data_IF_559492515077
#
_entry.id   IF_559492515077
#
_cell.length_a   1.000
_cell.length_b   1.000
_cell.length_c   1.000
_cell.angle_alpha   90.00
_cell.angle_beta   90.00
_cell.angle_gamma   90.00
#
_symmetry.space_group_name_H-M   'P 1'
#
loop_
_entity.id
_entity.type
_entity.pdbx_description
1 polymer ?
#
# COMPACT_ATOMS: atom_id res chain seq x y z
N UNK A 1 2.26 25.93 -12.56
CA UNK A 1 2.72 26.18 -13.74
C UNK A 1 3.64 25.39 -14.79
N UNK A 2 3.82 25.42 -15.58
CA UNK A 2 4.95 24.58 -16.33
C UNK A 2 6.35 25.79 -16.59
N UNK A 3 7.46 25.19 -16.32
CA UNK A 3 8.52 26.07 -16.11
C UNK A 3 9.79 25.60 -17.32
N UNK A 4 10.93 26.67 -17.20
CA UNK A 4 12.12 25.86 -16.99
C UNK A 4 13.35 26.27 -16.16
N UNK A 5 13.69 25.08 -15.90
CA UNK A 5 14.80 25.66 -14.79
C UNK A 5 16.40 25.44 -15.53
N UNK A 6 16.89 26.76 -15.97
CA UNK A 6 18.35 27.20 -16.95
C UNK A 6 19.42 27.17 -15.87
N UNK A 7 20.23 26.69 -16.12
CA UNK A 7 21.77 26.10 -15.88
C UNK A 7 22.78 26.61 -16.29
N UNK A 8 24.02 27.72 -16.80
CA UNK A 8 24.45 27.65 -18.08
C UNK A 8 24.04 27.15 -19.11
N UNK A 9 24.42 25.98 -19.92
CA UNK A 9 23.99 25.68 -21.50
C UNK A 9 22.66 24.10 -20.67
N UNK A 10 22.79 23.82 -19.21
CA UNK A 10 21.54 22.91 -19.20
C UNK A 10 20.15 23.37 -18.74
N UNK A 11 18.96 23.37 -19.84
CA UNK A 11 17.68 23.31 -19.81
C UNK A 11 16.95 22.53 -19.08
N UNK A 12 16.13 22.40 -17.99
CA UNK A 12 14.70 21.14 -17.81
C UNK A 12 13.48 21.50 -17.68
N UNK A 13 12.50 20.75 -17.64
CA UNK A 13 11.53 20.97 -17.56
C UNK A 13 10.74 20.72 -16.38
N UNK A 14 10.58 21.76 -16.11
CA UNK A 14 9.40 21.83 -14.16
C UNK A 14 8.54 21.98 -14.03
N UNK A 15 7.58 21.78 -12.72
CA UNK A 15 6.49 22.08 -12.77
C UNK A 15 6.64 23.04 -11.40
N UNK A 16 6.49 24.14 -11.25
CA UNK A 16 6.53 25.49 -10.45
C UNK A 16 5.33 25.40 -9.60
N UNK A 17 5.40 24.74 -8.21
CA UNK A 17 4.68 25.26 -7.20
C UNK A 17 4.57 26.34 -6.80
N UNK A 18 3.42 27.49 -6.66
CA UNK A 18 3.39 28.15 -5.92
C UNK A 18 2.66 28.50 -4.12
N UNK A 19 2.97 28.54 -3.42
CA UNK A 19 2.32 28.35 -2.18
C UNK A 19 2.68 29.45 -0.80
N UNK A 20 2.04 29.27 -0.08
CA UNK A 20 2.73 29.19 1.48
C UNK A 20 3.00 28.36 1.87
N UNK A 21 3.79 28.38 2.70
CA UNK A 21 5.02 26.89 2.90
C UNK A 21 3.94 26.43 4.07
N UNK A 22 3.59 26.94 4.83
CA UNK A 22 2.95 26.62 6.09
C UNK A 22 1.69 25.89 6.00
N UNK A 23 0.65 26.99 5.31
CA UNK A 23 -0.26 25.95 4.37
C UNK A 23 -0.49 24.97 3.83
N UNK A 24 0.65 24.28 2.88
CA UNK A 24 1.06 23.77 1.91
C UNK A 24 1.79 22.48 2.93
N UNK A 25 2.09 22.89 4.21
CA UNK A 25 2.62 21.14 4.54
C UNK A 25 1.79 21.10 5.48
N UNK A 26 0.47 21.35 5.42
CA UNK A 26 -0.97 20.69 6.26
C UNK A 26 -1.12 19.63 5.08
N UNK A 27 -0.95 20.09 3.62
CA UNK A 27 -1.31 19.36 2.78
C UNK A 27 -0.39 18.42 2.10
N UNK A 28 0.50 18.74 2.05
CA UNK A 28 1.77 17.47 1.51
C UNK A 28 3.12 18.26 2.44
N UNK A 29 3.51 17.08 2.98
CA UNK A 29 4.12 17.00 4.21
C UNK A 29 5.99 17.24 3.51
N UNK A 30 6.05 18.51 3.20
CA UNK A 30 7.75 18.61 2.58
C UNK A 30 8.48 18.99 3.62
N UNK A 31 8.26 19.24 4.81
CA UNK A 31 8.85 20.00 6.00
C UNK A 31 9.76 18.51 6.66
N UNK A 32 9.26 17.55 6.73
CA UNK A 32 9.77 16.47 7.12
C UNK A 32 10.80 15.43 6.35
N UNK A 33 10.53 16.08 4.92
CA UNK A 33 11.00 15.38 3.64
C UNK A 33 12.62 16.33 3.29
N UNK A 34 12.45 17.47 4.01
CA UNK A 34 14.02 17.78 3.64
C UNK A 34 15.76 17.44 4.26
N UNK A 35 16.40 17.22 3.10
CA UNK A 35 17.36 16.93 3.12
C UNK A 35 18.44 17.89 3.68
N UNK A 36 18.42 19.28 3.18
CA UNK A 36 19.23 20.15 3.53
C UNK A 36 17.95 21.60 3.44
N UNK A 37 18.74 22.68 4.36
CA UNK A 37 17.98 24.30 3.95
C UNK A 37 16.68 23.76 5.08
N UNK A 38 15.94 24.97 4.34
CA UNK A 38 14.76 24.79 5.23
C UNK A 38 13.18 25.47 4.06
N UNK A 39 12.12 25.57 4.45
CA UNK A 39 10.90 25.27 4.01
C UNK A 39 9.86 26.62 4.47
N UNK A 40 10.15 26.65 6.11
CA UNK A 40 9.23 27.25 6.15
C UNK A 40 9.75 28.82 6.55
N UNK A 41 9.25 29.94 6.43
CA UNK A 41 9.75 30.97 6.38
C UNK A 41 10.46 31.38 5.10
N UNK A 42 10.33 30.94 3.68
CA UNK A 42 10.79 30.86 2.69
C UNK A 42 10.36 32.70 2.02
N UNK A 43 11.30 33.00 2.17
CA UNK A 43 11.27 34.91 1.68
C UNK A 43 11.06 34.89 0.20
N UNK A 44 10.95 36.28 -0.15
CA UNK A 44 10.77 36.28 -1.69
C UNK A 44 12.22 36.02 -2.98
N UNK A 45 12.49 35.72 -3.66
CA UNK A 45 13.33 35.23 -4.38
C UNK A 45 14.41 33.99 -4.03
N UNK A 46 13.50 33.01 -3.12
CA UNK A 46 13.85 31.67 -2.91
C UNK A 46 13.13 31.06 -3.03
N UNK A 47 13.74 29.27 -3.55
CA UNK A 47 13.32 28.36 -3.91
C UNK A 47 13.66 27.42 -3.06
N UNK A 48 12.07 26.09 -3.61
CA UNK A 48 13.00 24.52 -2.82
C UNK A 48 12.82 23.71 -3.73
N UNK A 49 13.96 23.10 -4.19
CA UNK A 49 13.73 22.16 -5.07
C UNK A 49 13.92 20.99 -4.76
N UNK A 50 13.55 19.84 -5.66
CA UNK A 50 13.95 18.42 -5.06
C UNK A 50 15.40 18.14 -5.71
N UNK A 51 15.66 17.08 -4.90
CA UNK A 51 17.43 16.10 -5.08
C UNK A 51 17.54 15.34 -6.40
N UNK A 52 17.17 15.26 -6.94
CA UNK A 52 17.37 15.38 -8.39
C UNK A 52 17.45 15.89 -8.93
N UNK A 53 16.42 17.18 -9.20
CA UNK A 53 16.74 18.27 -9.88
C UNK A 53 18.07 19.26 -9.50
N UNK A 54 18.36 19.24 -8.29
CA UNK A 54 19.48 20.01 -7.55
C UNK A 54 20.90 18.97 -7.91
N UNK A 55 20.95 17.66 -8.06
CA UNK A 55 21.70 16.92 -8.49
C UNK A 55 22.25 16.59 -9.81
N UNK A 56 21.39 16.49 -10.65
CA UNK A 56 21.55 17.21 -11.91
C UNK A 56 22.37 17.92 -12.20
N UNK A 57 21.80 19.02 -12.31
CA UNK A 57 22.16 20.88 -12.39
C UNK A 57 23.73 21.19 -10.88
N UNK A 58 23.76 19.97 -10.08
CA UNK A 58 24.58 20.08 -9.33
C UNK A 58 25.00 21.66 -8.23
N UNK A 59 23.52 21.73 -8.20
CA UNK A 59 22.69 23.27 -7.22
C UNK A 59 23.31 22.49 -5.70
N UNK A 60 23.54 23.08 -4.76
CA UNK A 60 23.84 23.26 -3.62
C UNK A 60 23.10 24.51 -2.81
N UNK A 61 22.86 24.56 -1.75
CA UNK A 61 22.39 25.75 -0.88
C UNK A 61 22.65 26.86 -1.23
N UNK A 62 22.26 27.99 -1.31
CA UNK A 62 22.10 29.35 -1.50
C UNK A 62 23.05 29.47 -2.97
N UNK A 63 22.65 28.19 -4.04
CA UNK A 63 23.16 28.47 -5.35
C UNK A 63 21.80 29.33 -6.01
N UNK A 64 21.99 30.40 -6.79
CA UNK A 64 20.80 30.92 -7.88
C UNK A 64 20.44 30.27 -9.26
N UNK A 65 19.20 29.89 -9.32
CA UNK A 65 18.48 29.10 -10.30
C UNK A 65 17.61 30.10 -11.35
N UNK A 66 17.56 30.06 -12.52
CA UNK A 66 16.96 30.75 -13.11
C UNK A 66 15.53 29.96 -13.61
N UNK A 67 14.82 30.54 -13.54
CA UNK A 67 13.32 29.77 -13.58
C UNK A 67 12.35 30.89 -14.47
N UNK A 68 12.09 29.91 -15.87
CA UNK A 68 11.36 30.39 -16.85
C UNK A 68 10.25 30.06 -17.23
N UNK A 69 8.87 31.40 -17.22
CA UNK A 69 7.77 30.51 -17.55
C UNK A 69 7.72 30.16 -18.91
N UNK A 70 6.60 29.38 -19.07
CA UNK A 70 6.06 28.95 -20.35
C UNK A 70 5.83 30.64 -21.19
N UNK A 71 5.33 31.79 -20.93
CA UNK A 71 5.12 32.94 -20.85
C UNK A 71 6.55 33.70 -21.20
N UNK A 72 7.40 33.13 -21.24
CA UNK A 72 8.86 33.94 -21.46
C UNK A 72 9.17 34.76 -19.74
N UNK A 73 8.34 34.87 -18.63
CA UNK A 73 8.43 35.45 -17.51
C UNK A 73 10.13 34.81 -17.06
N UNK A 74 10.65 35.80 -16.29
CA UNK A 74 12.10 35.21 -15.53
C UNK A 74 12.11 35.45 -14.47
N UNK A 75 12.22 34.22 -13.19
CA UNK A 75 12.49 34.49 -12.09
C UNK A 75 13.96 34.02 -11.64
N UNK A 76 14.73 34.79 -10.91
CA UNK A 76 15.81 33.92 -10.15
C UNK A 76 15.47 34.11 -8.98
N UNK A 77 15.91 32.78 -8.80
CA UNK A 77 16.08 32.00 -6.90
C UNK A 77 16.96 31.64 -6.79
N UNK A 78 17.30 31.92 -5.23
CA UNK A 78 17.87 31.35 -4.39
C UNK A 78 17.45 30.29 -3.91
N UNK A 79 18.34 28.77 -3.82
CA UNK A 79 18.06 27.78 -3.46
C UNK A 79 18.29 27.46 -1.86
N UNK A 80 17.29 27.66 -1.09
CA UNK A 80 16.97 27.84 0.19
C UNK A 80 16.77 26.56 0.84
N UNK A 81 16.40 25.15 0.28
CA UNK A 81 15.99 24.11 0.82
C UNK A 81 16.08 23.15 -0.29
N UNK A 82 16.48 22.01 -0.20
CA UNK A 82 16.21 20.03 -0.79
C UNK A 82 15.53 19.31 -0.26
N UNK A 83 14.64 19.33 -1.09
CA UNK A 83 13.86 18.30 -0.29
C UNK A 83 13.98 16.69 -0.80
N UNK A 84 13.36 15.29 -0.56
CA UNK A 84 13.63 14.39 -1.08
C UNK A 84 12.45 13.68 -0.67
N UNK A 85 11.74 13.30 -1.65
CA UNK A 85 10.20 12.47 -1.35
C UNK A 85 10.74 10.78 -1.28
N UNK A 86 11.74 10.81 -2.33
CA UNK A 86 11.47 8.91 -2.41
C UNK A 86 10.99 8.70 -3.74
N UNK A 87 9.98 10.18 -4.46
CA UNK A 87 10.00 9.72 -5.82
C UNK A 87 10.24 10.25 -7.20
N UNK A 88 11.24 9.45 -7.64
CA UNK A 88 11.79 10.26 -8.67
C UNK A 88 11.46 11.56 -9.29
N UNK A 89 9.92 10.77 -9.82
CA UNK A 89 9.25 12.20 -10.47
C UNK A 89 8.90 13.17 -10.28
N UNK A 90 8.53 13.39 -9.12
CA UNK A 90 8.48 14.64 -8.03
C UNK A 90 10.00 15.42 -8.07
N UNK A 91 10.87 14.54 -7.14
CA UNK A 91 12.47 15.36 -7.19
C UNK A 91 12.82 15.81 -8.34
N UNK A 92 12.54 15.62 -9.30
CA UNK A 92 13.39 15.66 -10.62
C UNK A 92 13.05 16.56 -11.11
N UNK A 93 11.49 17.48 -11.18
CA UNK A 93 10.65 17.88 -11.88
C UNK A 93 9.86 19.06 -11.27
N UNK A 94 10.19 19.41 -9.56
CA UNK A 94 9.23 20.19 -8.93
C UNK A 94 10.45 21.03 -8.38
N UNK A 95 9.41 22.42 -8.33
CA UNK A 95 10.32 23.68 -8.00
C UNK A 95 9.13 24.56 -6.65
N UNK A 96 9.08 24.37 -5.75
CA UNK A 96 8.57 25.32 -4.79
C UNK A 96 8.81 26.44 -4.43
N UNK A 97 8.09 27.84 -4.84
CA UNK A 97 8.54 28.78 -4.33
C UNK A 97 7.50 29.91 -3.90
N UNK A 98 7.37 30.77 -3.12
CA UNK A 98 6.53 32.16 -2.36
C UNK A 98 5.14 32.20 -3.58
N UNK A 99 3.88 31.71 -3.14
CA UNK A 99 2.69 32.26 -3.75
C UNK A 99 2.84 33.54 -4.56
N UNK A 100 3.25 34.86 -3.91
CA UNK A 100 3.61 35.97 -4.65
C UNK A 100 4.64 36.26 -5.61
N UNK A 101 5.89 35.42 -5.67
CA UNK A 101 6.67 34.96 -6.87
C UNK A 101 6.02 34.54 -7.89
N UNK A 102 5.24 33.17 -7.69
CA UNK A 102 4.60 32.06 -8.77
C UNK A 102 3.83 33.26 -9.43
N UNK A 103 3.13 34.21 -8.42
CA UNK A 103 1.85 35.30 -9.21
C UNK A 103 2.76 36.06 -10.11
N UNK A 104 3.65 36.65 -10.03
CA UNK A 104 4.36 37.28 -10.84
C UNK A 104 5.17 36.52 -11.90
N UNK A 105 5.74 35.53 -11.68
CA UNK A 105 6.29 34.51 -12.48
C UNK A 105 5.06 34.20 -13.53
N UNK A 106 4.07 34.08 -13.34
CA UNK A 106 2.78 33.49 -14.06
C UNK A 106 2.15 34.59 -14.67
N UNK A 107 2.28 35.58 -14.11
CA UNK A 107 1.86 36.86 -15.13
C UNK A 107 -0.37 37.09 -14.21
N UNK A 108 -0.41 36.26 -13.44
CA UNK A 108 -1.31 36.18 -12.61
C UNK A 108 -1.98 36.69 -11.72
N UNK A 109 -1.58 37.71 -11.58
CA UNK A 109 -1.65 38.70 -10.21
C UNK A 109 -2.13 38.18 -8.98
N UNK A 110 -3.03 38.54 -8.20
CA UNK A 110 -3.70 38.08 -7.36
C UNK A 110 -4.36 36.72 -7.10
N UNK A 111 -4.29 36.35 -8.39
CA UNK A 111 -5.24 34.89 -8.40
C UNK A 111 -4.53 33.47 -7.81
N UNK A 112 -5.26 32.54 -7.53
CA UNK A 112 -4.80 31.72 -7.14
C UNK A 112 -4.98 30.63 -7.60
N UNK A 113 -4.81 29.37 -8.36
CA UNK A 113 -4.79 28.29 -9.31
C UNK A 113 -5.61 27.55 -9.38
N UNK A 114 -5.04 26.87 -7.88
CA UNK A 114 -5.98 25.46 -7.26
C UNK A 114 -5.56 26.08 -5.69
N UNK A 115 -6.45 25.10 -5.25
CA UNK A 115 -7.16 25.26 -3.75
C UNK A 115 -7.24 23.58 -3.58
N UNK A 116 -5.54 23.41 -2.31
CA UNK A 116 -5.31 22.14 -1.94
C UNK A 116 -6.47 21.46 -1.12
N UNK A 117 -7.14 20.53 -0.59
CA UNK A 117 -7.87 19.97 0.59
C UNK A 117 -7.23 18.25 0.74
N UNK A 118 -7.15 18.65 2.03
CA UNK A 118 -6.70 17.12 2.75
C UNK A 118 -7.66 16.02 3.11
N UNK A 119 -7.68 14.81 3.20
CA UNK A 119 -8.68 13.98 3.20
C UNK A 119 -7.93 13.08 4.76
N UNK A 120 -8.41 12.54 5.55
CA UNK A 120 -7.93 11.60 6.26
C UNK A 120 -7.97 9.87 5.52
N UNK A 121 -9.20 9.88 4.58
CA UNK A 121 -9.47 8.71 3.96
C UNK A 121 -9.23 8.85 2.51
N UNK A 122 -7.90 8.64 2.16
CA UNK A 122 -7.49 8.85 0.48
C UNK A 122 -8.28 8.32 -0.82
N UNK A 123 -8.90 7.56 -0.07
CA UNK A 123 -9.76 6.63 -1.42
C UNK A 123 -11.23 6.99 -1.28
N UNK A 124 -11.62 8.27 -0.72
CA UNK A 124 -12.88 8.56 -0.35
C UNK A 124 -12.99 9.87 -1.74
N UNK A 125 -11.35 10.32 -1.98
CA UNK A 125 -11.23 11.80 -2.84
C UNK A 125 -11.88 11.45 -4.16
N UNK A 126 -12.46 10.54 -4.70
CA UNK A 126 -13.29 10.39 -5.86
C UNK A 126 -14.96 11.25 -5.57
N UNK A 127 -15.27 10.56 -4.83
CA UNK A 127 -16.49 10.82 -4.35
C UNK A 127 -16.85 11.77 -3.90
N UNK A 128 -15.95 12.03 -2.68
CA UNK A 128 -16.18 13.85 -2.51
C UNK A 128 -16.13 15.39 -3.16
N UNK A 129 -14.73 14.74 -4.55
CA UNK A 129 -14.33 15.54 -5.38
C UNK A 129 -15.94 15.89 -6.06
N UNK A 130 -16.55 14.44 -6.37
CA UNK A 130 -17.85 14.76 -7.61
C UNK A 130 -18.81 15.67 -6.55
N UNK A 131 -19.09 15.17 -5.45
CA UNK A 131 -20.07 16.26 -4.65
C UNK A 131 -19.94 17.61 -4.49
N UNK A 132 -18.26 18.11 -4.25
CA UNK A 132 -17.97 19.64 -4.01
C UNK A 132 -18.13 19.99 -5.32
N UNK A 133 -17.82 19.33 -6.88
CA UNK A 133 -18.14 19.42 -8.33
C UNK A 133 -19.73 20.18 -7.91
N UNK A 134 -20.75 19.46 -7.39
CA UNK A 134 -22.13 20.03 -7.74
C UNK A 134 -22.26 21.19 -6.84
N UNK A 135 -21.62 21.51 -5.84
CA UNK A 135 -21.99 22.58 -5.20
C UNK A 135 -21.30 23.92 -5.54
N UNK A 136 -19.81 24.49 -6.00
CA UNK A 136 -19.17 25.00 -6.66
C UNK A 136 -18.95 25.53 -7.87
N UNK A 137 -18.36 26.51 -8.48
CA UNK A 137 -18.73 26.81 -10.20
C UNK A 137 -17.07 26.57 -10.72
N UNK A 138 -16.32 25.81 -9.59
CA UNK A 138 -14.55 25.39 -10.38
C UNK A 138 -14.70 23.94 -10.24
N UNK A 139 -13.79 23.43 -11.51
CA UNK A 139 -12.93 22.13 -11.44
C UNK A 139 -12.95 21.85 -10.31
N UNK A 140 -13.13 20.45 -9.57
CA UNK A 140 -13.11 20.12 -8.83
C UNK A 140 -12.69 18.85 -9.31
N UNK A 141 -11.09 18.42 -8.76
CA UNK A 141 -10.18 17.27 -9.52
C UNK A 141 -9.57 16.53 -8.24
N UNK A 142 -9.94 15.10 -8.33
CA UNK A 142 -9.48 14.27 -7.09
C UNK A 142 -7.92 13.66 -7.35
N UNK A 143 -7.44 13.84 -6.51
CA UNK A 143 -5.58 13.26 -7.23
C UNK A 143 -5.73 11.39 -7.75
N UNK A 144 -7.00 11.20 -7.55
CA UNK A 144 -6.90 9.31 -8.45
C UNK A 144 -6.87 9.76 -9.74
N UNK A 145 -7.74 11.18 -10.27
CA UNK A 145 -7.93 11.55 -11.67
C UNK A 145 -6.72 11.96 -12.63
N UNK A 146 -5.66 12.82 -11.71
CA UNK A 146 -4.94 12.89 -11.93
C UNK A 146 -3.03 11.82 -11.96
N UNK A 147 -4.02 10.78 -10.84
CA UNK A 147 -2.95 9.67 -11.18
C UNK A 147 -3.08 8.24 -11.26
N UNK A 148 -4.25 8.36 -12.66
CA UNK A 148 -5.01 6.69 -12.94
C UNK A 148 -3.74 6.07 -13.03
N UNK A 149 -2.50 6.37 -13.47
CA UNK A 149 -1.73 5.31 -14.16
C UNK A 149 -0.82 4.51 -12.71
N UNK A 150 -0.85 5.13 -11.97
CA UNK A 150 -0.33 4.71 -10.54
C UNK A 150 -1.42 4.04 -10.08
N UNK A 151 -2.77 4.61 -10.04
CA UNK A 151 -3.76 3.72 -9.03
C UNK A 151 -3.92 2.47 -10.14
N UNK A 152 -3.57 2.28 -11.49
CA UNK A 152 -3.94 1.39 -12.38
C UNK A 152 -3.00 0.02 -11.71
N UNK A 153 -1.31 0.71 -11.40
CA UNK A 153 -0.72 -0.16 -10.94
C UNK A 153 -0.47 -0.47 -9.32
N UNK A 154 -0.83 0.48 -8.63
CA UNK A 154 -1.47 -0.05 -7.20
C UNK A 154 -3.01 -1.24 -7.45
N UNK A 155 -3.61 -0.96 -7.89
CA UNK A 155 -5.05 -1.88 -8.49
C UNK A 155 -4.66 -3.47 -8.40
N UNK A 156 -3.58 -3.50 -9.87
CA UNK A 156 -2.91 -4.17 -10.40
C UNK A 156 -2.40 -5.57 -9.50
N UNK A 157 -1.49 -4.70 -8.98
CA UNK A 157 -0.73 -5.09 -7.75
C UNK A 157 -1.41 -5.71 -6.46
N UNK A 158 -2.77 -5.08 -6.06
CA UNK A 158 -3.48 -5.55 -5.21
C UNK A 158 -4.14 -7.03 -5.74
N UNK A 159 -4.38 -6.65 -6.95
CA UNK A 159 -5.39 -7.86 -7.35
C UNK A 159 -4.40 -9.10 -7.81
N UNK A 160 -2.99 -9.08 -8.26
CA UNK A 160 -2.34 -9.73 -8.09
C UNK A 160 -1.95 -10.72 -6.59
N UNK A 161 -1.53 -9.62 -5.39
CA UNK A 161 -1.89 -10.06 -4.37
C UNK A 161 -2.64 -10.96 -3.94
N UNK A 162 -4.18 -10.57 -4.42
CA UNK A 162 -5.38 -11.51 -3.48
C UNK A 162 -5.45 -12.47 -4.48
N UNK A 163 -5.39 -12.61 -6.10
CA UNK A 163 -4.89 -13.61 -6.68
C UNK A 163 -4.16 -15.00 -5.79
N UNK A 164 -3.17 -14.23 -5.72
CA UNK A 164 -1.98 -15.37 -5.28
C UNK A 164 -2.70 -15.77 -3.34
N UNK A 165 -3.19 -15.08 -2.71
CA UNK A 165 -4.02 -15.49 -1.39
C UNK A 165 -5.09 -16.27 -1.73
N UNK A 166 -5.90 -16.47 -2.75
CA UNK A 166 -7.32 -16.91 -3.68
C UNK A 166 -6.14 -18.71 -3.21
N UNK A 167 -5.21 -18.91 -3.87
CA UNK A 167 -4.52 -19.96 -4.63
C UNK A 167 -3.88 -20.48 -3.56
N UNK A 168 -3.03 -19.50 -2.93
CA UNK A 168 -2.43 -20.36 -1.49
C UNK A 168 -3.83 -20.55 -0.59
N UNK A 169 -4.44 -20.33 -0.26
CA UNK A 169 -5.87 -20.52 0.58
C UNK A 169 -6.48 -21.98 -0.19
N UNK A 170 -6.64 -22.43 -1.54
CA UNK A 170 -6.95 -23.49 -1.94
C UNK A 170 -6.07 -24.56 -2.05
N UNK A 171 -4.86 -24.37 -2.00
CA UNK A 171 -3.92 -25.44 -1.77
C UNK A 171 -3.48 -25.40 -0.61
N UNK A 172 -3.27 -24.66 0.35
CA UNK A 172 -3.67 -25.03 1.88
C UNK A 172 -4.75 -26.00 2.04
N UNK A 173 -5.83 -25.97 1.67
CA UNK A 173 -7.45 -26.66 1.68
C UNK A 173 -6.87 -27.98 1.39
N UNK A 174 -6.39 -28.06 0.18
CA UNK A 174 -6.18 -29.68 -0.07
C UNK A 174 -5.28 -30.72 0.56
N UNK A 175 -4.47 -29.84 1.66
CA UNK A 175 -3.14 -30.05 2.15
C UNK A 175 -3.93 -30.72 3.36
N UNK A 176 -4.99 -29.69 3.95
CA UNK A 176 -5.60 -30.40 5.31
C UNK A 176 -6.81 -31.40 4.76
N UNK A 177 -7.03 -31.23 3.61
CA UNK A 177 -8.13 -32.52 3.09
C UNK A 177 -7.48 -33.50 3.17
N UNK A 178 -6.55 -33.35 2.57
CA UNK A 178 -5.35 -34.91 2.12
C UNK A 178 -4.70 -35.54 3.50
N UNK A 179 -4.42 -34.77 4.45
CA UNK A 179 -3.96 -35.38 5.66
C UNK A 179 -5.56 -35.86 6.74
N UNK A 180 -6.59 -35.41 6.08
CA UNK A 180 -7.83 -35.91 6.54
C UNK A 180 -8.56 -37.58 5.90
N UNK A 181 -8.06 -37.25 5.15
CA UNK A 181 -8.19 -38.53 4.06
C UNK A 181 -7.14 -39.56 4.95
N UNK A 182 -6.40 -39.29 4.84
CA UNK A 182 -5.25 -40.08 5.32
C UNK A 182 -5.25 -40.79 6.87
N UNK A 183 -6.06 -39.93 7.80
CA UNK A 183 -6.56 -40.18 9.03
C UNK A 183 -7.60 -40.72 9.17
N UNK A 184 -8.64 -40.59 8.52
CA UNK A 184 -9.72 -41.46 8.27
C UNK A 184 -9.24 -43.15 7.43
N UNK A 185 -8.73 -43.10 6.65
CA UNK A 185 -8.07 -44.55 6.15
C UNK A 185 -7.41 -45.21 7.07
N UNK A 186 -6.41 -44.38 7.75
CA UNK A 186 -5.96 -45.64 9.00
C UNK A 186 -6.51 -45.74 10.28
N UNK A 187 -7.64 -45.12 10.37
CA UNK A 187 -8.42 -45.35 11.53
C UNK A 187 -9.90 -46.05 10.97
N UNK A 188 -9.63 -47.01 9.95
CA UNK A 188 -11.07 -47.40 9.40
C UNK A 188 -11.74 -48.41 10.26
N UNK A 189 -10.59 -49.04 10.60
CA UNK A 189 -11.11 -50.20 11.81
C UNK A 189 -11.67 -50.10 12.97
N UNK A 190 -11.38 -49.03 13.54
CA UNK A 190 -11.70 -48.08 14.52
C UNK A 190 -13.28 -47.30 14.55
N UNK A 191 -13.40 -46.78 13.23
CA UNK A 191 -14.84 -46.09 12.94
C UNK A 191 -15.35 -47.46 12.69
N UNK A 192 -14.81 -48.75 12.03
CA UNK A 192 -16.03 -49.90 12.04
C UNK A 192 -16.25 -50.07 13.03
N UNK A 193 -15.42 -50.49 14.70
CA UNK A 193 -16.06 -50.78 15.47
C UNK A 193 -16.94 -50.24 16.43
N UNK A 194 -16.60 -48.64 16.50
CA UNK A 194 -17.75 -47.89 16.74
C UNK A 194 -18.72 -47.45 16.03
N UNK A 195 -19.16 -47.83 14.89
CA UNK A 195 -20.50 -48.63 14.22
C UNK A 195 -20.95 -49.44 14.82
N UNK A 196 -20.02 -50.39 15.04
CA UNK A 196 -20.86 -51.73 15.33
C UNK A 196 -21.52 -51.44 16.96
N UNK A 197 -20.80 -50.73 17.89
CA UNK A 197 -21.33 -50.24 18.87
C UNK A 197 -22.48 -49.67 18.74
N UNK A 198 -22.61 -49.20 17.98
CA UNK A 198 -24.08 -48.14 17.61
C UNK A 198 -24.05 -46.94 17.37
N UNK A 199 -22.69 -46.24 17.24
CA UNK A 199 -22.16 -45.22 16.94
C UNK A 199 -22.63 -44.62 15.25
N UNK A 200 -23.54 -43.07 15.36
CA UNK A 200 -24.09 -42.96 14.20
C UNK A 200 -22.96 -42.09 13.09
N UNK A 201 -23.76 -42.25 11.96
CA UNK A 201 -22.81 -41.09 11.14
C UNK A 201 -22.85 -39.83 11.06
N UNK A 202 -23.99 -39.29 11.90
CA UNK A 202 -23.48 -37.80 12.72
C UNK A 202 -22.52 -37.74 13.66
N UNK A 203 -22.47 -38.95 14.99
CA UNK A 203 -21.23 -38.79 15.66
C UNK A 203 -19.95 -38.63 15.25
N UNK A 204 -19.62 -40.04 14.16
CA UNK A 204 -18.51 -39.94 13.48
C UNK A 204 -18.05 -38.91 12.50
N UNK A 205 -19.32 -37.99 12.09
CA UNK A 205 -18.78 -36.75 11.01
C UNK A 205 -18.67 -35.44 12.27
N UNK A 206 -19.17 -35.61 13.38
CA UNK A 206 -18.91 -34.37 14.25
C UNK A 206 -17.28 -34.63 14.79
N UNK A 207 -16.37 -36.27 14.72
CA UNK A 207 -15.42 -36.10 15.69
C UNK A 207 -14.59 -36.01 14.56
N UNK A 208 -14.51 -36.11 13.23
CA UNK A 208 -13.70 -35.72 12.15
C UNK A 208 -13.83 -34.37 11.67
N UNK A 209 -15.04 -33.83 11.91
CA UNK A 209 -15.31 -32.42 11.83
C UNK A 209 -14.25 -31.35 12.66
N UNK A 210 -14.61 -31.69 14.23
CA UNK A 210 -14.18 -30.91 15.40
C UNK A 210 -12.11 -31.25 14.94
N UNK A 211 -11.59 -33.01 14.66
CA UNK A 211 -10.24 -32.71 14.44
C UNK A 211 -9.84 -32.26 13.65
N UNK A 212 -10.58 -31.56 12.43
CA UNK A 212 -10.17 -30.61 11.05
C UNK A 212 -10.14 -29.18 11.54
N UNK A 213 -11.24 -28.54 12.34
CA UNK A 213 -11.50 -27.56 12.94
C UNK A 213 -10.37 -27.32 14.56
N UNK A 214 -9.64 -27.86 14.48
CA UNK A 214 -8.59 -28.09 15.81
C UNK A 214 -7.44 -27.81 14.95
N UNK A 215 -7.50 -28.74 14.06
CA UNK A 215 -6.04 -28.90 13.42
C UNK A 215 -6.12 -27.45 12.54
N UNK A 216 -6.65 -26.90 11.50
CA UNK A 216 -7.03 -25.64 10.86
C UNK A 216 -6.66 -24.43 12.40
N UNK A 217 -7.27 -24.68 13.48
CA UNK A 217 -6.89 -23.30 14.55
C UNK A 217 -5.86 -23.37 15.14
N UNK A 218 -5.12 -24.32 15.44
CA UNK A 218 -3.98 -24.60 15.59
C UNK A 218 -2.63 -24.06 14.37
N UNK A 219 -3.31 -24.88 13.57
CA UNK A 219 -2.12 -24.38 12.64
C UNK A 219 -2.50 -22.76 12.15
N UNK A 220 -3.51 -22.08 12.14
CA UNK A 220 -4.14 -20.75 11.80
C UNK A 220 -3.39 -19.54 12.87
N UNK A 221 -2.67 -20.09 14.35
CA UNK A 221 -2.44 -19.81 15.34
C UNK A 221 -0.67 -20.11 15.15
N UNK A 222 -0.29 -20.81 14.82
CA UNK A 222 0.96 -21.36 14.37
C UNK A 222 1.75 -20.03 13.32
N UNK A 223 0.54 -20.38 12.34
CA UNK A 223 0.64 -19.28 11.28
C UNK A 223 1.12 -17.89 11.03
N UNK A 224 -0.06 -17.44 11.74
CA UNK A 224 -0.23 -16.13 12.38
C UNK A 224 1.25 -15.43 13.49
N UNK A 225 1.89 -16.61 14.41
CA UNK A 225 3.06 -16.30 14.91
C UNK A 225 4.36 -15.95 13.96
N UNK A 226 4.21 -17.19 13.21
CA UNK A 226 5.36 -17.65 11.58
C UNK A 226 5.49 -16.31 11.25
N UNK A 227 4.12 -15.71 10.39
CA UNK A 227 3.28 -14.47 9.61
C UNK A 227 4.23 -13.65 10.30
N UNK A 228 3.70 -13.26 11.89
CA UNK A 228 4.03 -11.97 12.42
C UNK A 228 5.91 -11.80 12.59
N UNK A 229 5.88 -12.81 13.01
CA UNK A 229 7.53 -12.98 12.87
C UNK A 229 8.60 -12.72 11.52
N UNK A 230 7.79 -13.57 10.40
CA UNK A 230 8.30 -13.23 9.21
C UNK A 230 8.25 -11.06 8.70
N UNK A 231 7.13 -10.79 9.08
CA UNK A 231 6.87 -9.40 9.13
C UNK A 231 7.82 -8.78 9.89
N UNK A 232 8.11 -8.71 10.78
CA UNK A 232 8.80 -8.29 12.06
C UNK A 232 10.29 -8.10 11.36
N UNK A 233 10.54 -9.49 10.69
CA UNK A 233 12.25 -9.44 10.51
C UNK A 233 12.00 -9.01 9.11
N UNK A 234 11.16 -8.74 7.95
CA UNK A 234 11.37 -8.36 6.88
C UNK A 234 11.23 -6.75 7.11
N UNK A 235 10.35 -6.10 7.82
CA UNK A 235 10.49 -4.50 8.60
C UNK A 235 11.71 -4.32 9.03
N UNK A 236 12.46 -4.66 9.53
CA UNK A 236 14.09 -4.74 9.99
C UNK A 236 15.03 -4.41 8.47
N UNK A 237 14.25 -4.71 7.88
CA UNK A 237 15.58 -4.50 6.13
C UNK A 237 15.05 -3.18 6.14
N UNK A 238 15.86 -2.65 6.36
CA UNK A 238 16.06 -1.00 5.46
C UNK A 238 16.97 -0.86 4.63
N UNK A 239 16.32 -0.39 3.47
CA UNK A 239 17.13 -0.04 1.91
C UNK A 239 17.07 1.38 1.77
N UNK A 240 18.22 1.64 1.06
CA UNK A 240 18.51 3.01 0.84
C UNK A 240 17.59 3.31 0.00
N UNK A 241 16.20 4.43 0.17
CA UNK A 241 15.31 4.67 -1.17
C UNK A 241 15.92 5.78 -2.15
N UNK A 242 17.17 6.55 -1.39
CA UNK A 242 17.56 7.69 -2.27
C UNK A 242 18.72 7.92 -1.90
N UNK A 243 19.46 8.41 -3.06
CA UNK A 243 20.70 8.67 -3.68
C UNK A 243 21.02 9.46 -2.59
N UNK A 244 20.27 9.75 -1.54
CA UNK A 244 20.81 11.09 -0.33
C UNK A 244 21.45 10.01 1.03
N UNK A 245 21.18 8.93 0.95
CA UNK A 245 21.20 8.08 2.37
C UNK A 245 20.20 8.11 2.80
N UNK A 246 18.61 8.55 2.71
CA UNK A 246 17.47 8.28 3.09
C UNK A 246 17.11 6.70 3.39
N UNK A 247 17.50 6.41 3.92
CA UNK A 247 16.54 4.62 4.50
C UNK A 247 15.04 4.79 4.38
N UNK A 248 14.24 3.85 3.38
CA UNK A 248 13.30 4.14 3.68
C UNK A 248 12.50 2.63 3.99
N UNK A 249 11.43 1.62 4.67
CA UNK A 249 11.32 0.47 5.02
C UNK A 249 10.96 0.37 3.63
N UNK A 250 11.65 -1.02 3.19
CA UNK A 250 11.25 -1.22 1.56
C UNK A 250 9.77 -1.91 1.41
N UNK A 251 9.12 -2.79 2.76
CA UNK A 251 7.88 -2.99 3.10
C UNK A 251 7.22 -2.13 4.46
N UNK A 252 6.66 -0.65 4.09
CA UNK A 252 5.88 -0.27 5.73
C UNK A 252 4.96 -1.06 5.16
N UNK A 253 4.55 -2.02 6.52
CA UNK A 253 3.43 -2.81 6.28
C UNK A 253 2.59 -2.44 7.91
N UNK A 254 1.47 -2.04 7.96
CA UNK A 254 0.46 -1.83 9.17
C UNK A 254 -0.15 -3.04 9.34
N UNK A 255 0.95 -4.28 10.40
CA UNK A 255 0.18 -4.76 11.32
C UNK A 255 -1.29 -4.22 12.24
N UNK A 256 -2.31 -4.52 11.70
CA UNK A 256 -3.64 -4.64 12.02
C UNK A 256 -3.98 -5.89 12.94
N UNK A 257 -4.55 -5.38 14.26
CA UNK A 257 -5.31 -6.61 14.98
C UNK A 257 -6.28 -7.06 14.19
N UNK A 258 -7.03 -6.60 13.31
CA UNK A 258 -8.13 -6.71 12.57
C UNK A 258 -7.75 -7.43 11.35
N UNK A 259 -6.55 -6.94 10.60
CA UNK A 259 -6.23 -8.09 9.52
C UNK A 259 -5.57 -9.44 10.00
N UNK A 260 -5.13 -9.67 11.43
CA UNK A 260 -4.21 -11.40 11.67
C UNK A 260 -5.75 -12.03 12.36
N UNK A 261 -6.82 -11.30 12.97
CA UNK A 261 -7.96 -11.94 13.40
C UNK A 261 -9.09 -12.12 12.06
N UNK A 262 -9.18 -11.45 10.90
CA UNK A 262 -9.28 -12.20 9.26
C UNK A 262 -8.86 -13.04 9.28
N UNK A 263 -7.48 -12.75 9.25
CA UNK A 263 -6.75 -14.46 8.74
C UNK A 263 -6.96 -15.66 9.21
N UNK A 264 -6.82 -15.69 10.50
CA UNK A 264 -7.58 -17.14 11.30
C UNK A 264 -8.63 -17.21 11.16
N UNK A 265 -9.74 -16.29 11.29
CA UNK A 265 -10.91 -16.97 10.63
C UNK A 265 -11.32 -17.28 9.48
N UNK A 266 -10.65 -16.59 8.19
CA UNK A 266 -10.80 -17.44 6.90
C UNK A 266 -9.76 -18.56 7.18
N UNK A 267 -8.78 -18.83 7.56
CA UNK A 267 -8.18 -20.13 7.69
C UNK A 267 -8.43 -21.02 8.43
N UNK A 268 -9.61 -20.88 8.91
CA UNK A 268 -10.75 -21.69 9.87
C UNK A 268 -11.68 -22.27 9.63
N UNK A 269 -12.36 -21.05 8.59
CA UNK A 269 -13.27 -21.34 7.91
C UNK A 269 -13.18 -22.62 6.62
N UNK A 270 -11.36 -22.63 5.81
CA UNK A 270 -11.23 -22.79 5.11
C UNK A 270 -10.90 -24.50 5.37
N UNK A 271 -10.17 -24.62 6.76
CA UNK A 271 -10.19 -25.93 6.86
C UNK A 271 -10.85 -26.60 7.33
N UNK A 272 -12.12 -25.84 7.96
CA UNK A 272 -13.71 -26.48 8.02
C UNK A 272 -14.51 -27.10 6.73
N UNK A 273 -14.41 -26.05 5.74
CA UNK A 273 -14.43 -26.83 4.61
C UNK A 273 -13.78 -27.69 3.94
N UNK A 274 -12.72 -27.89 4.06
CA UNK A 274 -11.90 -28.67 3.27
C UNK A 274 -12.20 -29.97 4.06
N UNK A 275 -11.92 -30.11 5.59
CA UNK A 275 -12.35 -31.23 6.03
C UNK A 275 -13.84 -31.90 5.90
N UNK A 276 -15.03 -30.90 5.60
CA UNK A 276 -16.42 -31.76 5.59
C UNK A 276 -16.51 -33.08 4.23
N UNK A 277 -15.93 -32.63 3.61
CA UNK A 277 -15.70 -33.89 2.34
C UNK A 277 -15.08 -35.08 3.50
N UNK A 278 -13.94 -35.43 3.49
CA UNK A 278 -13.35 -36.26 3.93
C UNK A 278 -14.15 -37.12 4.91
N UNK A 279 -14.58 -36.21 6.22
CA UNK A 279 -15.68 -36.34 7.19
C UNK A 279 -16.78 -36.80 7.15
N UNK A 280 -17.73 -36.32 5.66
CA UNK A 280 -18.65 -37.35 5.15
C UNK A 280 -18.26 -38.36 4.44
N UNK A 281 -17.15 -38.55 3.70
CA UNK A 281 -17.00 -40.05 3.45
C UNK A 281 -16.53 -41.16 4.24
N UNK A 282 -15.97 -40.61 5.59
CA UNK A 282 -15.56 -41.32 7.03
C UNK A 282 -17.18 -41.97 6.96
N UNK A 283 -17.73 -40.97 7.29
CA UNK A 283 -19.41 -41.49 7.99
C UNK A 283 -19.94 -42.41 6.99
N UNK A 284 -19.85 -42.42 5.73
CA UNK A 284 -20.59 -43.14 4.74
C UNK A 284 -19.90 -44.67 5.07
N UNK A 285 -18.76 -45.19 5.48
CA UNK A 285 -17.86 -46.33 5.11
C UNK A 285 -18.84 -47.32 6.50
N UNK A 286 -18.91 -48.88 5.27
CA UNK A 286 -19.19 -49.72 5.91
C UNK A 286 -18.82 -50.64 6.85
N UNK A 287 -19.38 -50.83 8.31
CA UNK A 287 -18.57 -51.46 9.44
C UNK A 287 -18.16 -53.31 9.15
N UNK A 288 -18.89 -53.79 8.20
CA UNK A 288 -19.06 -54.79 7.55
C UNK A 288 -17.87 -55.40 7.06
N UNK A 289 -17.83 -54.50 5.86
CA UNK A 289 -16.73 -54.13 4.44
C UNK A 289 -15.14 -54.42 5.68
N UNK A 290 -15.26 -53.24 6.15
CA UNK A 290 -13.59 -52.67 6.85
C UNK A 290 -13.51 -53.94 8.14
N UNK A 291 -14.35 -54.88 8.51
CA UNK A 291 -14.16 -55.76 9.84
C UNK A 291 -13.74 -57.00 9.03
N UNK A 292 -14.51 -57.06 7.65
CA UNK A 292 -13.92 -58.34 7.02
C UNK A 292 -12.65 -58.21 6.02
N UNK A 293 -12.26 -56.76 5.97
CA UNK A 293 -11.10 -56.80 5.46
C UNK A 293 -11.11 -56.83 3.87
N UNK A 294 -12.48 -55.91 3.63
CA UNK A 294 -12.54 -56.22 2.19
C UNK A 294 -13.04 -54.77 1.42
#
# INVERSE_FOLDING_TARGET
GQAFVNRNEKRKAVTVVGMFPEKHNNVVDIQSKLVQGRFFGLNGGEAVIGFKLADEFALKLGDKIRVVSAEGNVGNYTVAGIFDTGFSAVDSATVFIPLRDAQSLFGVGNAVTTIGLKLNRIFEAKDLAQQIALQVPYETRSWMEDNQQLLSGLRAQSQSSNLILVFTTIAAGFGIASIMITSVVTRLREIGILKAIGATNRQILQIFAIEGTLLAFFGAIAGAVQGIALSLALYSIRVQVSETGRTAEVFPFDLTPDLVVRAIVIAVLVGLAASWYPAWRAARVNAIEVIRGV
#
